data_IF_953724154759
#
_entry.id   IF_953724154759
#
_cell.length_a   1.000
_cell.length_b   1.000
_cell.length_c   1.000
_cell.angle_alpha   90.00
_cell.angle_beta   90.00
_cell.angle_gamma   90.00
#
_symmetry.space_group_name_H-M   'P 1'
#
loop_
_entity.id
_entity.type
_entity.pdbx_description
1 polymer ?
#
# COMPACT_ATOMS: atom_id res chain seq x y z
N UNK A 1 6.69 10.91 3.73
CA UNK A 1 5.76 11.40 4.30
C UNK A 1 5.53 9.92 5.10
N UNK A 2 5.75 9.92 6.60
CA UNK A 2 5.53 8.69 7.10
C UNK A 2 4.60 8.54 7.81
N UNK A 3 3.69 7.45 6.83
CA UNK A 3 2.43 7.40 7.69
C UNK A 3 1.88 5.79 7.98
N UNK A 4 2.01 5.30 9.19
CA UNK A 4 2.22 3.94 9.66
C UNK A 4 0.74 3.23 10.09
N UNK A 5 -0.08 3.58 8.89
CA UNK A 5 -1.65 3.21 8.98
C UNK A 5 -2.26 3.74 7.85
N UNK A 6 -2.26 3.94 6.73
CA UNK A 6 -2.32 4.50 5.62
C UNK A 6 -3.93 3.72 5.21
N UNK A 7 -5.02 4.48 4.65
CA UNK A 7 -6.13 3.50 4.40
C UNK A 7 -5.88 3.23 3.11
N UNK A 8 -6.91 2.70 2.23
CA UNK A 8 -7.19 2.42 0.65
C UNK A 8 -6.91 3.31 -0.05
N UNK A 9 -7.52 4.19 0.46
CA UNK A 9 -7.46 5.68 -1.03
C UNK A 9 -5.80 6.12 -0.67
N UNK A 10 -5.51 6.39 0.53
CA UNK A 10 -4.09 6.68 0.21
C UNK A 10 -2.89 6.16 -0.52
N UNK A 11 -2.85 4.48 -0.36
CA UNK A 11 -2.52 3.41 -0.59
C UNK A 11 -2.01 3.49 -2.45
N UNK A 12 -3.73 3.89 -2.59
CA UNK A 12 -3.68 4.00 -4.11
C UNK A 12 -3.01 5.17 -4.56
N UNK A 13 -3.43 6.48 -3.89
CA UNK A 13 -2.85 7.59 -4.58
C UNK A 13 -1.46 7.46 -4.39
N UNK A 14 -0.85 6.86 -3.37
CA UNK A 14 0.79 6.66 -3.17
C UNK A 14 0.69 5.78 -4.52
N UNK A 15 0.63 4.74 -5.16
CA UNK A 15 1.09 3.86 -6.06
C UNK A 15 0.52 4.33 -7.15
N UNK A 16 -0.10 5.84 -7.64
CA UNK A 16 -0.40 6.70 -9.09
C UNK A 16 0.56 6.60 -10.07
N UNK A 17 1.81 6.25 -9.04
CA UNK A 17 2.93 6.65 -10.23
C UNK A 17 3.36 5.27 -10.82
N UNK A 18 2.89 4.27 -10.34
CA UNK A 18 3.96 3.05 -10.14
C UNK A 18 2.55 1.97 -11.36
N UNK A 19 2.93 2.22 -12.75
CA UNK A 19 1.95 1.03 -13.27
C UNK A 19 2.10 -0.71 -13.36
N UNK A 20 1.06 -1.00 -12.73
CA UNK A 20 0.98 -2.39 -12.78
C UNK A 20 0.13 -2.99 -14.36
N UNK A 21 0.72 -4.53 -14.58
CA UNK A 21 -0.41 -4.65 -15.45
C UNK A 21 -1.17 -6.09 -15.82
N UNK A 22 -0.63 -6.47 -14.33
CA UNK A 22 -1.39 -8.04 -14.16
C UNK A 22 -2.22 -7.86 -12.86
N UNK A 23 -2.40 -7.40 -11.80
CA UNK A 23 -3.20 -7.61 -10.72
C UNK A 23 -4.14 -6.66 -10.61
N UNK A 24 -4.03 -5.95 -11.49
CA UNK A 24 -4.96 -4.07 -10.82
C UNK A 24 -5.07 -3.90 -9.63
N UNK A 25 -3.78 -4.08 -9.35
CA UNK A 25 -3.28 -3.53 -7.99
C UNK A 25 -3.72 -3.89 -6.53
N UNK A 26 -5.04 -4.91 -6.92
CA UNK A 26 -5.64 -5.55 -5.65
C UNK A 26 -4.68 -6.01 -4.84
N UNK A 27 -3.97 -6.82 -5.01
CA UNK A 27 -3.07 -8.07 -4.17
C UNK A 27 -1.49 -6.99 -3.76
N UNK A 28 -1.50 -5.79 -4.28
CA UNK A 28 -0.02 -4.78 -3.87
C UNK A 28 -0.61 -3.81 -2.88
N UNK A 29 -1.97 -3.37 -2.62
CA UNK A 29 -2.71 -2.92 -1.15
C UNK A 29 -2.78 -3.75 -0.88
N UNK A 30 -3.16 -5.20 -0.73
CA UNK A 30 -3.42 -6.38 0.34
C UNK A 30 -1.94 -6.11 1.23
N UNK A 31 -1.10 -5.91 0.38
CA UNK A 31 0.79 -6.64 0.85
C UNK A 31 0.88 -4.81 1.47
N UNK A 32 0.52 -4.25 1.33
CA UNK A 32 1.25 -2.68 2.38
C UNK A 32 0.21 -2.86 3.31
N UNK A 33 -0.84 -3.51 3.19
CA UNK A 33 -1.68 -2.89 4.74
C UNK A 33 -1.03 -3.97 5.50
N UNK A 34 -1.20 -5.27 5.23
CA UNK A 34 -0.40 -6.50 6.21
C UNK A 34 1.24 -5.68 6.20
N UNK A 35 1.63 -5.03 5.65
CA UNK A 35 3.69 -4.83 5.67
C UNK A 35 3.20 -3.97 7.35
N UNK A 36 1.96 -2.68 7.16
CA UNK A 36 2.26 -1.81 8.22
C UNK A 36 1.13 -2.52 9.44
N UNK A 37 0.21 -3.68 9.21
CA UNK A 37 0.01 -4.22 10.72
C UNK A 37 1.16 -4.86 11.26
N UNK A 38 2.12 -5.47 10.79
CA UNK A 38 2.94 -6.43 11.14
C UNK A 38 4.39 -5.43 11.51
N UNK A 39 4.81 -4.68 11.54
CA UNK A 39 5.54 -3.53 11.58
C UNK A 39 5.11 -2.06 12.39
N UNK A 40 5.25 -2.43 13.86
CA UNK A 40 5.14 -1.20 14.75
C UNK A 40 6.82 -0.60 14.77
N UNK A 41 7.50 -0.49 13.44
CA UNK A 41 8.54 0.61 13.28
C UNK A 41 10.07 -0.52 13.38
N UNK A 42 10.45 -1.06 12.73
CA UNK A 42 11.67 -1.71 12.21
C UNK A 42 12.51 -0.95 11.57
#
# INVERSE_FOLDING_TARGET
RDHASPNEREIREALSGNLCRCTGYQNIVAAVRLACDASPHR
#
